data_IF_144592249693
#
_entry.id   IF_144592249693
#
_cell.length_a   1.000
_cell.length_b   1.000
_cell.length_c   1.000
_cell.angle_alpha   90.00
_cell.angle_beta   90.00
_cell.angle_gamma   90.00
#
_symmetry.space_group_name_H-M   'P 1'
#
loop_
_entity.id
_entity.type
_entity.pdbx_description
1 polymer ?
#
# COMPACT_ATOMS: atom_id res chain seq x y z
N UNK A 1 -2.78 27.24 -31.03
CA UNK A 1 -2.13 27.13 -29.49
C UNK A 1 -3.38 26.61 -28.43
N UNK A 2 -3.78 25.60 -28.42
CA UNK A 2 -4.85 25.08 -27.44
C UNK A 2 -4.42 24.53 -26.24
N UNK A 3 -4.42 25.55 -25.12
CA UNK A 3 -4.41 25.06 -23.95
C UNK A 3 -4.32 23.88 -23.41
N UNK A 4 -3.39 22.66 -24.10
CA UNK A 4 -3.51 21.73 -22.88
C UNK A 4 -3.33 21.47 -21.59
N UNK A 5 -4.68 21.81 -20.71
CA UNK A 5 -4.59 22.50 -19.35
C UNK A 5 -4.18 20.66 -18.64
N UNK A 6 -2.98 21.21 -17.65
CA UNK A 6 -2.59 20.49 -16.74
C UNK A 6 -2.57 19.31 -16.48
N UNK A 7 -1.64 18.70 -17.15
CA UNK A 7 -1.31 17.22 -17.31
C UNK A 7 -1.03 17.06 -15.95
N UNK A 8 -2.65 16.33 -15.78
CA UNK A 8 -2.77 15.46 -14.15
C UNK A 8 -1.28 14.86 -13.71
N UNK A 9 -1.11 15.80 -12.03
CA UNK A 9 -0.38 15.12 -11.79
C UNK A 9 -0.71 13.53 -10.82
N UNK A 10 -1.98 13.05 -11.41
CA UNK A 10 -1.97 12.10 -10.80
C UNK A 10 -2.43 11.07 -12.01
N UNK A 11 -2.35 9.84 -12.04
CA UNK A 11 -2.56 8.34 -12.82
C UNK A 11 -3.16 7.71 -12.23
N UNK A 12 -4.23 6.70 -13.11
CA UNK A 12 -5.43 5.46 -12.48
C UNK A 12 -4.35 4.50 -13.10
N UNK A 13 -4.30 3.85 -12.22
CA UNK A 13 -3.40 2.17 -12.28
C UNK A 13 -4.91 0.78 -11.59
N UNK A 14 -5.15 0.17 -12.44
CA UNK A 14 -6.06 -1.20 -11.91
C UNK A 14 -5.11 -1.62 -10.96
N UNK A 15 -5.69 -2.34 -9.44
CA UNK A 15 -5.37 -2.86 -8.44
C UNK A 15 -5.60 -4.18 -8.93
N UNK A 16 -4.95 -5.40 -8.65
CA UNK A 16 -5.09 -7.02 -9.01
C UNK A 16 -6.60 -7.11 -7.93
N UNK A 17 -7.26 -6.61 -7.30
CA UNK A 17 -8.74 -6.83 -7.02
C UNK A 17 -10.05 -5.90 -7.87
N UNK A 18 -9.32 -5.36 -8.97
CA UNK A 18 -10.18 -4.90 -10.20
C UNK A 18 -10.22 -3.31 -9.62
N UNK A 19 -10.05 -2.82 -8.38
CA UNK A 19 -10.66 -1.55 -8.23
C UNK A 19 -9.27 -0.26 -8.84
N UNK A 20 -9.94 0.48 -9.14
CA UNK A 20 -9.23 1.87 -9.69
C UNK A 20 -8.17 2.76 -8.74
N UNK A 21 -7.43 2.93 -8.66
CA UNK A 21 -6.71 3.86 -7.78
C UNK A 21 -5.92 5.17 -8.55
N UNK A 22 -6.31 6.19 -7.71
CA UNK A 22 -5.67 7.43 -7.99
C UNK A 22 -4.25 7.58 -7.24
N UNK A 23 -3.34 7.80 -8.42
CA UNK A 23 -2.12 7.79 -7.47
C UNK A 23 -0.88 8.95 -8.07
N UNK A 24 -0.55 9.90 -7.27
CA UNK A 24 0.50 10.73 -7.79
C UNK A 24 1.82 9.92 -9.21
N UNK A 25 2.13 10.70 -9.83
CA UNK A 25 3.34 9.84 -10.74
C UNK A 25 4.41 10.26 -9.84
N UNK A 26 4.64 10.99 -9.41
CA UNK A 26 6.09 10.54 -8.53
C UNK A 26 6.19 9.83 -7.50
N UNK A 27 5.27 9.50 -6.78
CA UNK A 27 4.52 8.50 -5.77
C UNK A 27 4.71 7.11 -6.71
N UNK A 28 3.53 7.20 -7.85
CA UNK A 28 3.76 5.53 -9.08
C UNK A 28 5.56 5.55 -9.17
N UNK A 29 6.00 6.00 -9.57
CA UNK A 29 7.69 6.33 -9.99
C UNK A 29 8.83 5.43 -9.12
N UNK A 30 8.84 5.85 -7.94
CA UNK A 30 9.13 5.73 -6.98
C UNK A 30 8.52 4.53 -6.13
N UNK A 31 7.10 3.84 -6.02
CA UNK A 31 7.28 2.38 -5.86
C UNK A 31 7.37 1.90 -7.02
N UNK A 32 7.49 2.05 -8.27
CA UNK A 32 8.22 1.24 -9.52
C UNK A 32 9.82 1.15 -9.59
N UNK A 33 10.45 1.95 -8.57
CA UNK A 33 11.85 2.31 -8.25
C UNK A 33 11.78 0.69 -7.32
N UNK A 34 10.87 0.94 -6.42
CA UNK A 34 11.32 0.33 -5.08
C UNK A 34 10.59 -1.34 -5.50
N UNK A 35 10.38 -1.54 -6.60
CA UNK A 35 9.88 -3.05 -7.10
C UNK A 35 8.55 -3.16 -6.21
N UNK A 36 7.83 -2.27 -5.46
CA UNK A 36 6.64 -2.33 -4.91
C UNK A 36 5.33 -2.41 -6.25
N UNK A 37 4.68 -3.12 -5.76
CA UNK A 37 3.48 -3.49 -6.56
C UNK A 37 2.52 -1.75 -5.59
N UNK A 38 1.30 -1.22 -6.75
CA UNK A 38 0.37 -0.12 -6.62
C UNK A 38 -0.48 -1.02 -6.22
N UNK A 39 -1.38 -0.98 -5.11
CA UNK A 39 -2.46 -1.52 -4.47
C UNK A 39 -3.37 -0.40 -4.11
N UNK A 40 -4.60 -0.93 -3.85
CA UNK A 40 -5.69 -0.28 -3.05
C UNK A 40 -6.05 -0.17 -1.66
N UNK A 41 -6.14 0.74 -0.91
CA UNK A 41 -6.00 0.67 0.48
C UNK A 41 -6.46 0.01 0.74
N UNK A 42 -7.60 -1.07 0.23
CA UNK A 42 -8.20 -2.09 1.29
C UNK A 42 -7.26 -3.56 0.78
N UNK A 43 -6.54 -3.96 -0.32
CA UNK A 43 -5.50 -4.76 -0.66
C UNK A 43 -4.69 -4.59 0.09
N UNK A 44 -3.82 -3.56 0.14
CA UNK A 44 -2.96 -2.73 1.17
C UNK A 44 -2.81 -3.13 2.41
N UNK A 45 -3.86 -2.33 2.76
CA UNK A 45 -4.96 -2.81 4.52
C UNK A 45 -4.56 -4.24 4.64
N UNK A 46 -5.09 -5.13 3.88
CA UNK A 46 -5.41 -6.28 4.32
C UNK A 46 -3.92 -7.19 4.34
N UNK A 47 -2.60 -6.89 3.48
CA UNK A 47 -1.85 -7.29 3.24
C UNK A 47 -1.15 -6.88 4.71
N UNK A 48 -0.79 -5.94 4.92
CA UNK A 48 -0.05 -4.77 6.05
C UNK A 48 -0.31 -5.67 7.29
N UNK A 49 -2.02 -6.04 7.37
CA UNK A 49 -2.70 -7.10 8.65
C UNK A 49 -2.03 -8.08 8.73
N UNK A 50 -2.08 -9.18 7.40
CA UNK A 50 -1.02 -10.10 7.39
C UNK A 50 0.68 -9.67 7.68
N UNK A 51 0.90 -9.26 7.33
CA UNK A 51 2.28 -8.88 7.75
C UNK A 51 3.21 -8.43 9.08
N UNK A 52 1.80 -7.59 9.87
CA UNK A 52 1.64 -7.05 11.02
C UNK A 52 1.37 -8.36 12.38
N UNK A 53 0.10 -9.37 11.97
CA UNK A 53 -0.13 -10.68 12.39
C UNK A 53 1.27 -11.29 12.60
N UNK A 54 2.16 -11.88 11.32
CA UNK A 54 2.95 -12.92 11.27
C UNK A 54 4.36 -12.25 12.24
N UNK A 55 4.41 -10.81 12.05
CA UNK A 55 5.63 -10.30 12.80
C UNK A 55 5.15 -10.61 14.48
N UNK A 56 3.58 -10.49 15.05
CA UNK A 56 3.55 -10.68 16.42
C UNK A 56 3.81 -12.27 16.65
N UNK A 57 3.11 -13.00 15.94
CA UNK A 57 3.09 -14.44 16.16
C UNK A 57 5.07 -14.68 16.39
N UNK A 58 5.59 -14.38 15.72
CA UNK A 58 7.24 -14.09 15.69
C UNK A 58 7.82 -13.30 17.37
N UNK A 59 7.49 -12.26 17.61
CA UNK A 59 8.16 -11.44 18.12
C UNK A 59 7.02 -10.63 19.09
N UNK A 60 6.41 -11.14 19.63
CA UNK A 60 5.30 -10.73 20.80
C UNK A 60 5.02 -12.51 21.81
N UNK A 61 6.10 -12.48 22.07
CA UNK A 61 5.83 -12.96 23.47
C UNK A 61 5.29 -12.84 24.38
N UNK A 62 3.94 -13.81 24.37
CA UNK A 62 2.61 -13.43 25.64
C UNK A 62 3.82 -12.98 27.30
N UNK A 63 3.41 -11.68 27.13
CA UNK A 63 3.74 -11.67 29.21
C UNK A 63 2.94 -12.48 29.43
N UNK A 64 3.76 -13.36 30.27
CA UNK A 64 3.87 -14.50 31.13
C UNK A 64 3.17 -13.56 32.31
N UNK A 65 1.76 -14.30 32.61
CA UNK A 65 1.13 -13.77 33.79
C UNK A 65 1.41 -13.79 35.25
N UNK A 66 2.34 -12.74 35.68
CA UNK A 66 3.17 -13.11 36.93
C UNK A 66 1.96 -13.07 37.95
N UNK A 67 1.05 -13.99 38.26
CA UNK A 67 0.21 -14.02 39.15
C UNK A 67 0.35 -15.59 39.70
N UNK A 68 1.30 -15.84 40.62
CA UNK A 68 1.73 -17.13 41.27
C UNK A 68 1.41 -15.97 43.06
#
# INVERSE_FOLDING_TARGET
MLFDDNASNFTKIYCSCGRIVNIDRKSCSIKKKLHKTIECAVCRNIRIGRELDLLDEHFCVPEQSVYD
#
